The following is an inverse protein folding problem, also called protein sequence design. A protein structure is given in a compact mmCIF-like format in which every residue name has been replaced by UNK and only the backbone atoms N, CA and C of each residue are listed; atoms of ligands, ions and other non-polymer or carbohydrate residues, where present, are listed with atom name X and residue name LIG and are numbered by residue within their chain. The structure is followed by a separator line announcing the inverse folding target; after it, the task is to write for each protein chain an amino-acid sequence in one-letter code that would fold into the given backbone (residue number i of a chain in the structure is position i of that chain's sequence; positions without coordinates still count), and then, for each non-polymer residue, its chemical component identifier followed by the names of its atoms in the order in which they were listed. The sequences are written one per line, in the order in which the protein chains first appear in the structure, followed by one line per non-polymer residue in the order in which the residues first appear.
data_IF_594987907864
#
_entry.id   IF_594987907864
#
_cell.length_a   1.000
_cell.length_b   1.000
_cell.length_c   1.000
_cell.angle_alpha   90.00
_cell.angle_beta   90.00
_cell.angle_gamma   90.00
#
_symmetry.space_group_name_H-M   'P 1'
#
loop_
_entity.id
_entity.type
_entity.pdbx_description
1 polymer ?
#
# COMPACT_ATOMS: atom_id res chain seq x y z
N UNK A 1 6.58 -14.75 -27.90
CA UNK A 1 6.19 -12.80 -27.42
C UNK A 1 4.93 -12.82 -26.72
N UNK A 2 3.98 -13.02 -27.46
CA UNK A 2 2.92 -12.85 -26.46
C UNK A 2 2.65 -13.36 -25.41
N UNK A 3 3.20 -14.13 -24.78
CA UNK A 3 3.23 -14.68 -23.08
C UNK A 3 3.67 -13.61 -22.68
N UNK A 4 4.58 -12.73 -22.63
CA UNK A 4 5.53 -11.97 -22.61
C UNK A 4 4.17 -10.09 -22.21
N UNK A 5 4.20 -9.81 -23.27
CA UNK A 5 3.15 -8.43 -22.97
C UNK A 5 1.85 -9.08 -21.98
N UNK A 6 1.26 -10.12 -22.49
CA UNK A 6 0.49 -10.39 -21.11
C UNK A 6 0.96 -10.23 -19.96
N UNK A 7 2.32 -10.62 -19.50
CA UNK A 7 2.35 -10.56 -18.34
C UNK A 7 2.88 -9.00 -18.14
N UNK A 8 3.23 -8.80 -18.60
CA UNK A 8 4.00 -7.49 -18.62
C UNK A 8 2.54 -6.39 -18.42
N UNK A 9 1.64 -6.32 -18.88
CA UNK A 9 0.49 -5.97 -18.86
C UNK A 9 -0.23 -6.29 -17.83
N UNK A 10 -0.33 -7.29 -16.79
CA UNK A 10 -0.75 -7.76 -15.61
C UNK A 10 -0.01 -7.47 -14.64
N UNK A 11 1.28 -7.32 -14.88
CA UNK A 11 2.30 -6.47 -13.72
C UNK A 11 1.57 -5.50 -13.65
N UNK A 12 1.56 -4.37 -14.23
CA UNK A 12 1.32 -2.93 -14.14
C UNK A 12 -0.16 -2.36 -14.24
N UNK A 13 -1.47 -3.35 -14.42
CA UNK A 13 -2.34 -3.45 -13.95
C UNK A 13 -2.05 -3.53 -12.38
N UNK A 14 -1.58 -4.99 -11.99
CA UNK A 14 -1.51 -4.99 -10.32
C UNK A 14 -0.46 -3.34 -9.52
N UNK A 15 0.49 -3.26 -9.92
CA UNK A 15 0.89 -2.21 -9.79
C UNK A 15 0.37 -1.02 -9.69
N UNK A 16 -0.70 -0.13 -10.61
CA UNK A 16 -1.40 0.52 -10.82
C UNK A 16 -2.73 0.47 -9.93
N UNK A 17 -2.93 -0.94 -9.33
CA UNK A 17 -4.02 -1.55 -8.27
C UNK A 17 -3.47 -0.77 -6.94
N UNK A 18 -2.55 -1.41 -6.80
CA UNK A 18 -1.40 -0.97 -5.06
C UNK A 18 -1.16 0.31 -5.19
N UNK A 19 -0.76 1.20 -6.07
CA UNK A 19 -0.36 2.73 -5.95
C UNK A 19 -2.19 3.66 -5.76
N UNK A 20 -3.09 3.31 -6.09
CA UNK A 20 -4.13 3.67 -6.14
C UNK A 20 -4.95 3.12 -4.86
N UNK A 21 -4.21 1.76 -3.94
CA UNK A 21 -4.73 1.63 -2.58
C UNK A 21 -3.63 2.61 -1.94
N UNK A 22 -2.66 2.93 -1.99
CA UNK A 22 -1.43 4.06 -0.94
C UNK A 22 -1.74 4.88 -1.21
N UNK A 23 -2.11 5.72 -2.48
CA UNK A 23 -2.79 6.94 -2.84
C UNK A 23 -3.89 7.25 -1.40
N UNK A 24 -5.16 6.31 -0.96
CA UNK A 24 -5.85 6.27 -0.91
C UNK A 24 -5.65 6.63 0.74
N UNK A 25 -4.78 5.70 1.13
CA UNK A 25 -3.66 5.79 2.67
C UNK A 25 -3.15 7.17 3.28
N UNK A 26 -2.54 7.86 1.90
CA UNK A 26 -2.34 8.96 1.93
C UNK A 26 -3.12 10.25 2.30
N UNK A 27 -4.14 9.77 2.09
CA UNK A 27 -5.46 11.08 2.34
C UNK A 27 -5.27 10.99 3.73
N UNK A 28 -5.00 9.99 4.81
CA UNK A 28 -4.83 10.02 5.86
C UNK A 28 -4.17 10.49 6.89
N UNK A 29 -2.49 10.68 6.02
CA UNK A 29 -1.67 12.02 6.30
C UNK A 29 -2.12 12.97 6.12
N UNK A 30 -2.41 13.40 5.00
CA UNK A 30 -2.54 14.78 4.87
C UNK A 30 -3.61 15.32 5.51
N UNK A 31 -4.55 14.78 5.97
CA UNK A 31 -5.45 15.04 7.08
C UNK A 31 -4.89 15.80 8.33
N UNK A 32 -3.82 13.94 9.09
CA UNK A 32 -3.18 14.46 9.69
C UNK A 32 -1.80 15.97 10.02
N UNK A 33 -1.09 15.65 8.52
CA UNK A 33 -0.25 17.15 8.19
C UNK A 33 -0.69 18.76 8.33
N UNK A 34 -2.48 18.08 8.19
CA UNK A 34 -2.91 19.94 8.11
C UNK A 34 -4.00 19.86 9.25
N UNK A 35 -4.13 18.95 10.19
CA UNK A 35 -4.60 19.30 11.32
C UNK A 35 -4.14 20.03 12.11
N UNK A 36 -4.52 20.72 13.12
CA UNK A 36 -4.01 21.24 14.51
C UNK A 36 -3.95 20.35 15.63
N UNK A 37 -4.27 19.56 15.75
CA UNK A 37 -4.24 17.88 16.58
C UNK A 37 -3.00 16.68 15.92
N UNK A 38 -2.48 16.50 16.53
CA UNK A 38 -1.79 15.04 16.01
C UNK A 38 -2.27 13.86 15.74
N UNK A 39 -3.56 13.93 16.42
CA UNK A 39 -4.59 12.83 15.99
C UNK A 39 -5.83 12.72 15.28
N UNK A 40 -6.29 11.78 14.87
CA UNK A 40 -7.62 11.63 13.99
C UNK A 40 -8.53 10.73 15.29
N UNK A 41 -9.89 10.69 14.99
CA UNK A 41 -10.70 9.40 15.82
C UNK A 41 -11.03 8.54 14.52
N UNK A 42 -10.65 7.28 14.38
CA UNK A 42 -11.68 6.47 13.62
C UNK A 42 -13.07 6.23 13.46
N UNK A 43 -13.37 6.80 14.65
CA UNK A 43 -15.17 7.04 14.56
C UNK A 43 -15.68 8.62 14.12
N UNK A 44 -15.32 9.43 14.40
CA UNK A 44 -15.50 10.73 13.77
C UNK A 44 -16.16 10.50 12.71
N UNK A 45 -17.60 11.16 12.59
CA UNK A 45 -18.49 10.97 11.33
C UNK A 45 -18.04 11.80 10.31
N UNK A 46 -16.65 12.96 10.45
CA UNK A 46 -15.96 12.92 9.52
C UNK A 46 -15.57 12.63 8.62
N UNK A 47 -14.59 11.21 9.05
CA UNK A 47 -13.61 10.83 8.81
C UNK A 47 -13.51 9.69 9.20
N UNK A 48 -14.65 9.07 9.48
CA UNK A 48 -15.10 7.33 9.49
C UNK A 48 -15.04 6.77 7.85
N UNK A 49 -15.70 7.50 7.06
CA UNK A 49 -15.69 6.83 5.69
C UNK A 49 -14.31 6.83 4.85
N UNK A 50 -13.40 7.85 5.20
CA UNK A 50 -11.45 7.62 4.94
C UNK A 50 -11.08 6.68 5.46
N UNK A 51 -11.06 6.18 6.55
CA UNK A 51 -10.56 4.78 7.69
C UNK A 51 -11.58 3.73 7.01
N UNK A 52 -12.86 3.66 6.76
CA UNK A 52 -13.51 2.72 5.78
C UNK A 52 -12.94 2.10 4.52
N UNK A 53 -12.32 3.45 3.67
CA UNK A 53 -12.12 3.64 2.16
C UNK A 53 -10.44 2.52 2.71
N UNK A 54 -9.47 2.99 3.73
CA UNK A 54 -8.63 2.56 3.80
C UNK A 54 -8.10 0.67 4.07
N UNK A 55 -9.66 0.63 4.91
CA UNK A 55 -9.41 -0.61 5.21
C UNK A 55 -10.08 -2.04 4.10
N UNK A 56 -10.68 -0.95 3.56
CA UNK A 56 -11.01 -1.82 1.95
C UNK A 56 -10.01 -1.60 1.08
N UNK A 57 -9.25 -0.67 0.50
CA UNK A 57 -7.96 -0.70 0.12
C UNK A 57 -6.80 -1.43 0.87
N UNK A 58 -6.64 -1.71 1.75
CA UNK A 58 -5.86 -2.81 2.54
C UNK A 58 -5.93 -3.63 1.77
N UNK A 59 -7.30 -4.46 1.63
CA UNK A 59 -7.85 -5.79 1.48
C UNK A 59 -7.46 -5.78 0.28
N UNK A 60 -7.79 -5.12 -1.00
CA UNK A 60 -7.06 -4.65 -2.59
C UNK A 60 -5.84 -4.97 -2.91
N UNK A 61 -4.99 -4.64 -1.58
CA UNK A 61 -3.47 -4.25 -2.36
C UNK A 61 -2.64 -5.54 -1.24
N UNK A 62 -3.70 -5.96 -0.57
CA UNK A 62 -2.83 -7.45 -0.07
C UNK A 62 -3.14 -8.58 -1.06
N UNK A 63 -4.22 -8.48 -2.20
CA UNK A 63 -5.02 -9.39 -3.41
C UNK A 63 -3.98 -9.16 -3.88
N UNK A 64 -3.36 -7.98 -4.42
CA UNK A 64 -3.02 -7.83 -5.46
C UNK A 64 -1.01 -8.18 -5.46
N UNK A 65 -0.99 -7.94 -4.02
CA UNK A 65 0.53 -8.28 -3.65
C UNK A 65 0.45 -9.57 -3.87
N UNK A 66 -0.06 -10.52 -3.46
CA UNK A 66 -0.34 -12.19 -3.90
C UNK A 66 -0.04 -12.48 -4.96
N UNK A 67 -0.82 -11.45 -5.79
CA UNK A 67 -1.20 -11.86 -7.52
C UNK A 67 -0.10 -11.79 -8.09
N UNK A 68 0.86 -10.48 -7.73
CA UNK A 68 2.28 -10.68 -7.98
C UNK A 68 2.68 -11.72 -7.75
N UNK A 69 3.09 -12.05 -6.83
CA UNK A 69 3.81 -13.38 -6.41
C UNK A 69 3.57 -14.51 -7.02
N UNK A 70 2.31 -14.74 -7.73
CA UNK A 70 2.14 -15.81 -8.69
C UNK A 70 2.15 -15.74 -9.82
N UNK A 71 2.67 -14.29 -10.16
CA UNK A 71 2.98 -13.74 -11.76
C UNK A 71 4.82 -14.08 -11.69
N UNK A 72 5.37 -14.26 -10.64
CA UNK A 72 6.43 -13.84 -10.53
C UNK A 72 7.26 -15.19 -10.11
N UNK A 73 8.48 -15.53 -10.91
CA UNK A 73 9.37 -17.03 -10.88
C UNK A 73 9.36 -17.07 -9.35
N UNK A 74 9.20 -18.69 -8.87
CA UNK A 74 9.71 -18.86 -7.44
C UNK A 74 11.42 -18.64 -7.59
N UNK A 75 12.08 -18.10 -8.61
CA UNK A 75 13.55 -18.12 -7.88
C UNK A 75 13.68 -16.21 -8.32
N UNK A 76 12.98 -15.30 -8.16
CA UNK A 76 12.60 -14.28 -8.21
C UNK A 76 12.62 -13.14 -6.47
N UNK A 77 13.58 -14.17 -5.97
CA UNK A 77 13.86 -13.71 -4.29
C UNK A 77 13.95 -12.54 -4.21
N UNK A 78 14.90 -11.57 -4.93
CA UNK A 78 14.93 -10.00 -4.45
C UNK A 78 13.19 -9.93 -4.53
N UNK A 79 12.41 -9.61 -5.83
CA UNK A 79 11.38 -9.26 -6.03
C UNK A 79 10.11 -9.84 -4.92
N UNK A 80 10.52 -11.00 -4.53
CA UNK A 80 9.43 -11.81 -3.42
C UNK A 80 9.95 -11.26 -2.16
N UNK A 81 10.65 -11.12 -1.78
CA UNK A 81 11.43 -10.18 -0.42
C UNK A 81 11.13 -8.99 -0.43
N UNK A 82 11.25 -8.25 -1.55
CA UNK A 82 10.32 -6.15 -1.37
C UNK A 82 8.99 -6.40 -1.13
N UNK A 83 8.26 -7.73 -1.75
CA UNK A 83 6.49 -7.84 -2.01
C UNK A 83 6.58 -8.69 -0.19
N UNK A 84 7.25 -8.95 0.53
CA UNK A 84 7.10 -9.14 1.80
C UNK A 84 6.79 -8.21 2.80
N UNK A 85 8.43 -7.73 2.51
CA UNK A 85 8.27 -6.61 3.33
C UNK A 85 7.01 -5.17 3.06
N UNK A 86 6.66 -5.26 1.59
CA UNK A 86 5.42 -4.13 1.38
C UNK A 86 4.20 -4.85 2.58
N UNK A 87 3.83 -6.67 2.63
CA UNK A 87 3.14 -6.57 2.83
C UNK A 87 3.01 -6.58 4.47
N UNK A 88 4.40 -6.71 5.01
CA UNK A 88 4.37 -6.26 6.23
C UNK A 88 3.81 -4.70 6.67
N UNK A 89 4.08 -4.10 5.94
CA UNK A 89 4.37 -2.75 6.10
C UNK A 89 2.38 -2.29 5.96
N UNK A 90 2.04 -2.41 4.91
CA UNK A 90 0.34 -2.23 4.88
C UNK A 90 -0.47 -3.20 6.29
N UNK A 91 0.57 -4.36 6.65
CA UNK A 91 -0.82 -5.04 7.89
C UNK A 91 -0.38 -3.97 9.13
N UNK A 92 1.37 -3.39 9.12
CA UNK A 92 1.14 -2.71 10.39
C UNK A 92 0.31 -1.51 9.96
N UNK A 93 0.34 -0.54 9.12
CA UNK A 93 -0.73 0.63 8.46
C UNK A 93 -1.97 -0.17 9.12
N UNK A 94 -2.56 -1.01 9.13
CA UNK A 94 -3.91 -1.53 8.91
C UNK A 94 -3.81 -1.50 10.64
N UNK A 95 -3.49 -2.01 11.25
CA UNK A 95 -3.52 -2.19 12.37
C UNK A 95 -3.85 -0.67 13.20
N UNK A 96 -2.82 0.10 12.62
CA UNK A 96 -2.56 1.59 13.34
C UNK A 96 -3.86 2.37 12.68
N UNK A 97 -4.51 2.21 11.60
CA UNK A 97 -5.76 2.62 11.39
C UNK A 97 -7.13 1.82 11.78
N UNK A 98 -6.98 1.02 12.71
CA UNK A 98 -7.73 0.07 13.52
C UNK A 98 -8.08 0.33 14.58
N UNK A 99 -7.24 1.14 15.39
CA UNK A 99 -7.41 2.10 16.45
C UNK A 99 -8.44 2.95 16.63
N UNK A 100 -8.82 3.48 17.97
CA UNK A 100 -9.71 4.52 17.92
C UNK A 100 -9.13 5.93 18.01
N UNK A 101 -7.90 5.67 18.20
CA UNK A 101 -7.42 6.86 18.14
C UNK A 101 -5.90 6.93 16.77
N UNK A 102 -5.63 7.93 15.89
CA UNK A 102 -4.75 7.67 14.90
C UNK A 102 -3.91 8.66 14.94
N UNK A 103 -2.62 8.15 15.59
CA UNK A 103 -1.47 9.09 15.63
C UNK A 103 -0.77 9.31 14.54
N UNK A 104 0.33 11.01 14.60
CA UNK A 104 1.38 11.16 13.54
C UNK A 104 2.00 10.35 13.40
N UNK A 105 2.24 9.22 13.99
CA UNK A 105 3.29 7.91 13.36
C UNK A 105 2.56 7.40 12.47
N UNK A 106 1.20 7.53 11.99
CA UNK A 106 1.18 6.72 10.53
C UNK A 106 1.60 7.54 9.61
N UNK A 107 1.93 9.00 9.49
CA UNK A 107 2.64 9.79 8.24
C UNK A 107 4.02 8.64 8.68
N UNK A 108 4.62 8.74 9.53
CA UNK A 108 6.46 8.17 9.17
C UNK A 108 5.63 6.53 8.11
N UNK A 109 4.66 6.08 9.06
CA UNK A 109 4.36 4.61 7.91
C UNK A 109 4.14 4.90 6.74
N UNK A 110 3.55 5.41 6.08
CA UNK A 110 3.24 5.77 4.95
C UNK A 110 4.31 6.32 4.12
N UNK A 111 5.70 6.79 4.83
CA UNK A 111 6.94 7.10 3.91
C UNK A 111 7.36 6.33 4.00
N UNK A 112 7.52 5.18 4.96
CA UNK A 112 8.13 3.71 4.90
C UNK A 112 7.59 2.78 3.72
N UNK A 113 6.24 2.73 3.72
CA UNK A 113 5.19 2.35 2.27
C UNK A 113 5.62 2.75 1.49
N UNK A 114 6.08 3.98 0.88
CA UNK A 114 6.25 4.54 -0.39
C UNK A 114 7.78 3.92 -0.68
N UNK A 115 8.71 4.38 0.20
CA UNK A 115 9.76 4.24 -0.13
C UNK A 115 10.11 2.09 -0.26
N UNK A 116 9.37 1.54 -0.14
CA UNK A 116 9.08 0.09 -0.08
C UNK A 116 8.80 0.11 -1.14
N UNK A 117 7.62 0.37 -1.82
CA UNK A 117 6.82 0.38 -2.82
C UNK A 117 7.83 1.03 -3.94
N UNK A 118 8.80 1.78 -3.99
CA UNK A 118 9.41 2.46 -4.83
C UNK A 118 11.10 1.23 -4.75
N UNK A 119 11.17 0.75 -4.19
CA UNK A 119 12.02 -0.58 -4.07
C UNK A 119 11.74 -1.55 -5.16
N UNK A 120 10.07 -1.86 -4.76
CA UNK A 120 9.61 -3.02 -5.68
C UNK A 120 9.80 -2.46 -6.94
N UNK A 121 9.31 -1.48 -7.16
CA UNK A 121 9.18 -1.19 -8.86
C UNK A 121 10.37 -0.96 -8.96
N UNK A 122 11.77 -0.66 -8.54
CA UNK A 122 13.01 -0.87 -9.29
C UNK A 122 12.97 -2.47 -9.50
N UNK A 123 13.16 -3.29 -8.12
CA UNK A 123 12.74 -4.85 -8.36
C UNK A 123 12.55 -5.53 -9.41
N UNK A 124 11.67 -4.85 -10.19
CA UNK A 124 10.49 -5.14 -11.16
C UNK A 124 11.05 -4.79 -12.34
N UNK A 125 11.73 -3.88 -12.29
CA UNK A 125 11.91 -2.96 -13.83
C UNK A 125 10.94 -2.39 -14.10
N UNK A 126 10.28 -1.93 -13.15
CA UNK A 126 9.07 -1.16 -14.06
C UNK A 126 8.88 0.52 -13.20
N UNK A 127 8.95 1.25 -14.93
CA UNK A 127 8.91 3.02 -14.82
C UNK A 127 7.59 3.57 -14.28
N UNK A 128 7.27 4.06 -13.82
CA UNK A 128 5.96 4.92 -13.98
C UNK A 128 6.26 5.58 -14.80
#
# INVERSE_FOLDING_TARGET
MLNNETTEQKVGTIIKSIKNSIDVFKKVTCLLENSEKDYLYTDDTNYKHLFDDCKKEHTIALANLESLKLILNKNSIGQRKEIDELKQLFNGFQIMISEVEVEQAVVYYIKEIDSNFEKLLNVLNVTE
#
